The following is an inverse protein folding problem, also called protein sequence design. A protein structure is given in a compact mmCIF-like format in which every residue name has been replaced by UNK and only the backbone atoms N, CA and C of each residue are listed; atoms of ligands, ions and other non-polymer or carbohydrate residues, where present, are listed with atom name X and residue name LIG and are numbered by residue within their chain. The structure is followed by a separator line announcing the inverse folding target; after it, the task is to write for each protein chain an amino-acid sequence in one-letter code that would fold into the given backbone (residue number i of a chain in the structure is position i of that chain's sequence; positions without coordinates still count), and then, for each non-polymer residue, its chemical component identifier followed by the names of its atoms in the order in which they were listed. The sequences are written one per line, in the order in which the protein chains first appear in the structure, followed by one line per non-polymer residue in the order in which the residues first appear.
data_IF_316465342473
#
_entry.id   IF_316465342473
#
_cell.length_a   1.000
_cell.length_b   1.000
_cell.length_c   1.000
_cell.angle_alpha   90.00
_cell.angle_beta   90.00
_cell.angle_gamma   90.00
#
_symmetry.space_group_name_H-M   'P 1'
#
loop_
_entity.id
_entity.type
_entity.pdbx_description
1 polymer ?
#
# COMPACT_ATOMS: atom_id res chain seq x y z
N UNK A 1 -3.70 -6.36 -44.38
CA UNK A 1 -2.88 -5.19 -44.28
C UNK A 1 -3.29 -3.48 -44.69
N UNK A 2 -3.60 -2.87 -43.41
CA UNK A 2 -2.10 -2.70 -42.40
C UNK A 2 -2.39 -2.59 -40.97
N UNK A 3 -1.19 -2.13 -40.40
CA UNK A 3 -0.67 -2.05 -39.16
C UNK A 3 -0.87 -1.70 -37.93
N UNK A 4 -1.70 -1.71 -37.06
CA UNK A 4 -1.85 -0.56 -35.74
C UNK A 4 -1.33 -1.24 -34.72
N UNK A 5 -0.19 -0.02 -34.85
CA UNK A 5 1.28 0.10 -33.67
C UNK A 5 0.45 0.12 -31.84
N UNK A 6 0.43 -0.72 -31.35
CA UNK A 6 0.08 -0.31 -29.84
C UNK A 6 1.19 0.56 -29.47
N UNK A 7 1.23 1.54 -29.27
CA UNK A 7 2.11 2.36 -27.92
C UNK A 7 2.50 1.34 -26.58
N UNK A 8 3.20 1.57 -25.95
CA UNK A 8 3.22 1.00 -24.75
C UNK A 8 2.80 1.77 -23.59
N UNK A 9 2.30 1.20 -22.78
CA UNK A 9 1.17 1.51 -21.42
C UNK A 9 2.06 2.18 -20.99
N UNK A 10 2.38 3.60 -20.56
CA UNK A 10 2.90 4.76 -19.63
C UNK A 10 2.73 4.09 -18.07
N UNK A 11 1.89 3.66 -17.76
CA UNK A 11 1.51 2.88 -16.46
C UNK A 11 2.58 1.87 -16.23
N UNK A 12 3.24 0.96 -16.45
CA UNK A 12 4.21 0.39 -15.82
C UNK A 12 5.72 0.67 -15.98
N UNK A 13 5.73 1.92 -16.34
CA UNK A 13 7.84 2.98 -16.12
C UNK A 13 7.46 3.21 -14.77
N UNK A 14 6.46 3.76 -13.83
CA UNK A 14 6.19 4.50 -12.60
C UNK A 14 6.64 3.60 -11.81
N UNK A 15 5.95 2.64 -11.97
CA UNK A 15 5.81 1.03 -10.85
C UNK A 15 7.53 0.28 -10.69
N UNK A 16 8.06 0.10 -12.12
CA UNK A 16 9.66 0.09 -11.94
C UNK A 16 10.53 1.22 -11.01
N UNK A 17 10.32 2.29 -11.80
CA UNK A 17 11.23 3.22 -10.80
C UNK A 17 11.02 3.20 -9.27
N UNK A 18 9.52 3.05 -8.82
CA UNK A 18 9.78 2.88 -7.24
C UNK A 18 10.56 1.93 -6.58
N UNK A 19 10.93 1.00 -6.95
CA UNK A 19 11.77 -0.63 -6.82
C UNK A 19 13.37 -0.51 -7.03
N UNK A 20 13.67 0.27 -7.74
CA UNK A 20 15.34 0.51 -8.06
C UNK A 20 16.33 1.16 -7.04
N UNK A 21 15.14 2.02 -6.46
CA UNK A 21 15.93 2.46 -5.42
C UNK A 21 16.03 2.07 -3.09
N UNK A 22 15.64 1.09 -3.62
CA UNK A 22 15.35 0.46 -1.98
C UNK A 22 16.76 -0.31 -2.39
N UNK A 23 17.28 -0.47 -0.99
CA UNK A 23 19.10 -0.96 -0.66
C UNK A 23 18.41 -2.47 -0.34
N UNK A 24 18.82 -3.58 -0.86
CA UNK A 24 18.67 -5.19 -1.08
C UNK A 24 19.78 -5.46 0.00
N UNK A 25 19.12 -5.92 1.26
CA UNK A 25 20.05 -6.81 2.15
C UNK A 25 20.44 -7.90 1.86
N UNK A 26 21.10 -8.31 2.20
CA UNK A 26 21.64 -10.22 1.53
C UNK A 26 20.50 -10.93 2.33
N UNK A 27 19.39 -11.83 1.75
CA UNK A 27 18.97 -13.28 2.51
C UNK A 27 18.78 -14.05 1.60
N UNK A 28 19.42 -14.53 0.35
CA UNK A 28 18.89 -15.60 -0.34
C UNK A 28 19.73 -17.48 0.66
N UNK A 29 18.42 -18.10 0.91
CA UNK A 29 19.18 -19.84 1.08
C UNK A 29 18.37 -20.62 2.16
N UNK A 30 17.84 -19.76 2.81
CA UNK A 30 17.66 -21.34 4.31
C UNK A 30 15.83 -21.25 4.33
N UNK A 31 14.64 -20.80 3.84
CA UNK A 31 13.80 -20.99 4.03
C UNK A 31 12.59 -21.68 2.95
N UNK A 32 12.84 -22.63 2.04
CA UNK A 32 11.95 -23.29 1.63
C UNK A 32 11.45 -24.63 2.40
N UNK A 33 12.01 -25.22 3.54
CA UNK A 33 11.38 -26.13 4.33
C UNK A 33 10.20 -26.30 5.04
N UNK A 34 9.97 -24.74 6.00
CA UNK A 34 9.24 -24.93 6.88
C UNK A 34 7.71 -24.17 6.57
N UNK A 35 7.55 -23.88 5.55
CA UNK A 35 6.45 -22.88 5.26
C UNK A 35 5.02 -24.52 5.11
N UNK A 36 5.47 -25.40 4.61
CA UNK A 36 4.30 -26.63 4.42
C UNK A 36 3.47 -26.71 5.58
N UNK A 37 3.78 -27.15 6.59
CA UNK A 37 3.19 -27.21 7.98
C UNK A 37 2.23 -26.08 8.96
N UNK A 38 2.46 -25.17 8.78
CA UNK A 38 1.49 -24.40 9.48
C UNK A 38 0.48 -23.05 8.92
N UNK A 39 0.17 -23.54 7.82
CA UNK A 39 -1.23 -22.71 7.59
C UNK A 39 -2.41 -23.37 7.66
N UNK A 40 -3.14 -22.91 9.00
CA UNK A 40 -4.41 -22.95 9.41
C UNK A 40 -4.98 -21.79 9.51
N UNK A 41 -6.06 -21.22 9.51
CA UNK A 41 -6.88 -19.69 9.06
C UNK A 41 -6.98 -19.41 10.73
N UNK A 42 -5.83 -18.41 10.95
CA UNK A 42 -5.73 -17.87 12.32
C UNK A 42 -6.91 -16.70 11.66
N UNK A 43 -7.95 -16.81 12.75
CA UNK A 43 -8.70 -15.37 12.48
C UNK A 43 -8.25 -14.79 13.66
N UNK A 44 -7.52 -13.70 13.12
CA UNK A 44 -7.02 -12.26 13.35
C UNK A 44 -8.21 -11.07 13.60
N UNK A 45 -9.16 -11.24 12.91
CA UNK A 45 -10.40 -10.54 12.98
C UNK A 45 -10.31 -9.10 14.12
N UNK A 46 -10.14 -9.02 15.36
CA UNK A 46 -10.78 -8.19 16.51
C UNK A 46 -9.61 -7.61 17.12
N UNK A 47 -8.60 -6.88 17.06
CA UNK A 47 -7.66 -6.39 17.48
C UNK A 47 -7.44 -4.53 17.30
N UNK A 48 -7.92 -4.95 15.77
CA UNK A 48 -7.66 -3.10 15.35
C UNK A 48 -8.71 -2.11 15.79
N UNK A 49 -9.91 -2.51 16.14
CA UNK A 49 -11.12 -1.87 15.98
C UNK A 49 -11.58 -0.64 17.22
N UNK A 50 -10.48 -0.94 17.71
CA UNK A 50 -10.60 0.30 19.23
C UNK A 50 -10.46 1.63 19.03
N UNK A 51 -9.82 2.10 17.68
CA UNK A 51 -9.44 3.72 18.09
C UNK A 51 -9.93 4.30 17.07
N UNK A 52 -11.04 4.23 16.39
CA UNK A 52 -11.98 4.71 15.31
C UNK A 52 -13.39 5.05 15.37
N UNK A 53 -13.36 5.63 16.90
CA UNK A 53 -15.17 6.51 17.19
C UNK A 53 -15.38 7.40 16.40
N UNK A 54 -14.27 8.25 15.95
CA UNK A 54 -14.68 9.76 15.17
C UNK A 54 -14.00 9.57 13.70
N UNK A 55 -13.98 8.70 13.23
CA UNK A 55 -13.44 8.49 11.43
C UNK A 55 -14.44 8.88 10.69
N UNK A 56 -13.97 9.56 9.44
CA UNK A 56 -14.84 9.69 8.83
C UNK A 56 -15.89 9.02 8.12
N UNK A 57 -16.90 8.76 7.79
CA UNK A 57 -17.36 7.69 7.17
C UNK A 57 -16.67 6.81 6.25
N UNK A 58 -16.56 5.31 6.76
CA UNK A 58 -15.30 4.47 6.08
C UNK A 58 -15.45 4.49 5.00
N UNK A 59 -14.92 4.52 3.88
CA UNK A 59 -14.79 4.14 2.58
C UNK A 59 -15.52 3.07 2.44
N UNK A 60 -17.31 3.15 1.67
CA UNK A 60 -17.94 1.71 1.05
C UNK A 60 -17.54 1.21 -0.33
N UNK A 61 -17.61 -0.09 -0.23
CA UNK A 61 -17.79 -0.78 -1.37
C UNK A 61 -17.44 -2.58 -1.17
N UNK A 62 -17.41 -3.13 -2.38
CA UNK A 62 -17.06 -4.49 -2.52
C UNK A 62 -15.95 -5.12 -3.28
N UNK A 63 -14.99 -4.61 -3.30
CA UNK A 63 -13.99 -4.83 -3.78
C UNK A 63 -13.00 -5.65 -2.77
N UNK A 64 -12.32 -6.58 -3.09
CA UNK A 64 -11.24 -7.64 -2.19
C UNK A 64 -10.20 -6.78 -2.03
N UNK A 65 -9.85 -6.11 -0.99
CA UNK A 65 -8.68 -5.52 -0.54
C UNK A 65 -7.71 -6.20 -0.27
N UNK A 66 -6.19 -6.08 0.02
CA UNK A 66 -5.12 -6.24 0.38
C UNK A 66 -5.00 -5.77 2.06
N UNK A 67 -5.28 -4.24 1.91
CA UNK A 67 -5.10 -3.95 3.46
C UNK A 67 -3.78 -3.94 4.22
N UNK A 68 -2.60 -4.31 3.31
CA UNK A 68 -1.03 -4.34 3.31
C UNK A 68 -0.19 -4.33 2.38
N UNK A 69 -1.13 -3.39 0.90
CA UNK A 69 -0.46 -3.27 -0.07
C UNK A 69 0.48 -2.26 0.11
N UNK A 70 1.95 -2.57 0.32
CA UNK A 70 3.32 -1.90 0.21
C UNK A 70 4.44 -2.51 -0.87
N UNK A 71 5.25 -2.11 -1.02
CA UNK A 71 6.37 -2.13 -1.87
C UNK A 71 6.67 -3.98 -2.00
N UNK A 72 7.24 -4.39 -0.94
CA UNK A 72 7.45 -5.38 -0.67
C UNK A 72 6.53 -6.87 -0.60
N UNK A 73 5.40 -6.09 -0.45
CA UNK A 73 4.48 -7.40 -1.17
C UNK A 73 4.30 -7.38 -2.26
N UNK A 74 4.71 -7.12 -2.93
CA UNK A 74 4.58 -6.88 -4.51
C UNK A 74 6.14 -7.37 -5.00
N UNK A 75 5.63 -8.62 -6.30
CA UNK A 75 6.47 -9.61 -6.80
C UNK A 75 6.51 -8.96 -8.30
N UNK A 76 7.18 -8.13 -8.96
CA UNK A 76 7.52 -7.99 -10.56
C UNK A 76 7.89 -9.21 -11.30
N UNK A 77 7.17 -10.22 -11.94
CA UNK A 77 7.73 -10.31 -13.24
C UNK A 77 8.66 -9.26 -14.25
N UNK A 78 9.98 -9.62 -14.04
CA UNK A 78 10.62 -8.76 -15.37
C UNK A 78 10.76 -9.17 -16.69
N UNK A 79 9.98 -10.71 -16.74
CA UNK A 79 9.63 -10.97 -18.20
C UNK A 79 8.29 -10.69 -18.57
N UNK A 80 7.15 -10.57 -18.09
CA UNK A 80 5.87 -10.37 -18.83
C UNK A 80 5.39 -9.25 -18.02
N UNK A 81 6.61 -8.52 -17.28
CA UNK A 81 5.97 -7.02 -16.77
C UNK A 81 4.69 -7.14 -15.33
N UNK A 82 4.18 -8.34 -15.01
CA UNK A 82 3.35 -8.46 -14.19
C UNK A 82 3.50 -8.35 -12.80
N UNK A 83 3.01 -7.40 -12.19
CA UNK A 83 3.25 -7.57 -10.68
C UNK A 83 1.72 -8.46 -9.93
N UNK A 84 3.07 -9.40 -8.88
CA UNK A 84 2.11 -10.65 -8.01
C UNK A 84 1.94 -10.02 -6.49
N UNK A 85 0.61 -9.90 -6.27
CA UNK A 85 0.55 -9.55 -4.77
C UNK A 85 0.43 -11.05 -3.86
N UNK A 86 0.85 -10.61 -3.38
CA UNK A 86 1.48 -11.41 -1.87
C UNK A 86 1.23 -11.58 -0.71
N UNK A 87 0.72 -12.21 0.21
CA UNK A 87 0.92 -11.96 2.10
C UNK A 87 -0.76 -11.64 2.03
N UNK A 88 -1.94 -12.31 1.64
CA UNK A 88 -2.97 -12.00 1.96
C UNK A 88 -3.23 -12.51 3.48
N UNK A 89 -3.13 -11.60 4.52
CA UNK A 89 -3.37 -12.21 5.57
C UNK A 89 -4.06 -10.91 6.43
N UNK A 90 -5.10 -9.88 5.58
CA UNK A 90 -5.94 -8.95 5.96
C UNK A 90 -7.05 -8.79 4.87
N UNK A 91 -7.75 -9.53 4.34
CA UNK A 91 -8.31 -9.88 3.83
C UNK A 91 -9.79 -8.97 4.09
N UNK A 92 -10.34 -7.99 3.32
CA UNK A 92 -11.49 -7.01 4.05
C UNK A 92 -11.93 -7.00 2.29
N UNK A 93 -13.64 -6.07 1.84
CA UNK A 93 -13.91 -5.65 1.14
C UNK A 93 -13.80 -4.27 1.74
N UNK A 94 -13.97 -3.47 0.23
CA UNK A 94 -14.15 -2.03 0.83
C UNK A 94 -14.34 -1.38 -0.99
N UNK A 95 -14.20 -0.24 -0.96
CA UNK A 95 -13.30 0.64 -1.99
C UNK A 95 -12.57 -0.10 -2.80
N UNK A 96 -12.75 0.18 -4.32
CA UNK A 96 -11.80 -0.51 -5.39
C UNK A 96 -9.98 0.23 -5.18
N UNK A 97 -10.06 1.72 -4.66
CA UNK A 97 -8.99 2.95 -4.80
C UNK A 97 -8.29 2.34 -3.77
N UNK A 98 -8.77 1.56 -2.21
CA UNK A 98 -8.29 2.09 -0.80
C UNK A 98 -6.26 1.67 -1.06
N UNK A 99 -6.34 0.51 -1.28
CA UNK A 99 -4.91 -0.38 -1.64
C UNK A 99 -3.76 0.58 -2.66
N UNK A 100 -4.55 0.94 -3.85
CA UNK A 100 -3.90 1.75 -4.79
C UNK A 100 -3.32 2.99 -3.70
N UNK A 101 -4.31 3.81 -2.74
CA UNK A 101 -4.22 5.03 -2.63
C UNK A 101 -2.92 4.74 -1.33
N UNK A 102 -2.57 3.26 -0.76
CA UNK A 102 -2.23 3.05 0.46
C UNK A 102 -0.63 2.38 -0.10
N UNK A 103 -0.58 2.85 -1.44
CA UNK A 103 0.92 2.06 -1.95
C UNK A 103 1.08 3.62 -2.29
N UNK A 104 0.90 4.63 -2.82
CA UNK A 104 0.80 5.85 -3.50
C UNK A 104 2.03 6.92 -1.96
N UNK A 105 1.78 7.14 -0.82
CA UNK A 105 2.60 7.36 0.14
C UNK A 105 4.46 6.69 -0.50
N UNK A 106 4.65 5.80 -0.78
CA UNK A 106 5.55 5.16 -1.16
C UNK A 106 6.35 5.60 -2.20
N UNK A 107 5.53 5.55 -3.43
CA UNK A 107 5.87 6.31 -4.47
C UNK A 107 6.45 7.85 -4.11
N UNK A 108 5.23 8.60 -3.42
CA UNK A 108 5.51 9.95 -2.96
C UNK A 108 6.84 9.75 -2.60
N UNK A 109 7.37 9.41 -1.23
CA UNK A 109 8.58 9.06 -0.80
C UNK A 109 9.55 8.68 -1.38
N UNK A 110 9.57 8.04 -2.18
CA UNK A 110 10.98 7.43 -3.61
C UNK A 110 11.18 8.80 -4.85
N UNK A 111 9.90 9.82 -4.83
CA UNK A 111 10.35 11.65 -5.41
C UNK A 111 9.52 11.13 -6.77
N UNK A 112 8.66 10.31 -6.70
CA UNK A 112 7.51 10.03 -7.87
C UNK A 112 6.09 11.35 -7.88
N UNK A 113 5.88 11.41 -8.95
CA UNK A 113 4.49 12.29 -8.40
C UNK A 113 3.31 11.42 -8.53
N UNK A 114 2.71 11.18 -7.11
CA UNK A 114 1.94 10.50 -6.55
C UNK A 114 0.59 10.91 -6.77
N UNK A 115 0.34 12.57 -7.11
CA UNK A 115 -0.73 13.33 -7.47
C UNK A 115 -1.06 12.88 -8.81
N UNK A 116 -0.42 12.54 -9.83
CA UNK A 116 -0.23 12.32 -11.04
C UNK A 116 -0.50 10.89 -11.36
N UNK A 117 -0.09 9.63 -10.41
CA UNK A 117 -0.55 8.63 -10.54
C UNK A 117 -1.76 8.26 -10.41
N UNK A 118 -2.04 9.32 -8.92
CA UNK A 118 -3.58 9.37 -8.22
C UNK A 118 -4.64 9.23 -9.43
N UNK A 119 -4.50 10.18 -10.15
CA UNK A 119 -5.23 11.33 -11.18
C UNK A 119 -5.26 10.31 -12.46
N UNK A 120 -4.27 9.69 -12.86
CA UNK A 120 -4.30 8.38 -14.04
C UNK A 120 -4.34 7.81 -14.06
N UNK A 121 -5.28 7.00 -12.72
CA UNK A 121 -5.32 5.30 -12.54
C UNK A 121 -6.24 5.50 -12.71
N UNK A 122 -7.27 4.10 -13.50
CA UNK A 122 -8.86 3.65 -13.51
C UNK A 122 -9.29 3.46 -12.25
N UNK A 123 -7.92 2.99 -11.29
CA UNK A 123 -9.15 3.15 -9.51
C UNK A 123 -9.27 3.87 -9.50
N UNK A 124 -8.68 5.38 -9.52
CA UNK A 124 -9.06 6.31 -8.65
C UNK A 124 -9.73 7.25 -9.56
N UNK A 125 -10.36 6.71 -10.40
CA UNK A 125 -11.02 7.75 -11.31
C UNK A 125 -12.52 7.89 -10.85
N UNK A 126 -12.88 9.70 -10.91
CA UNK A 126 -14.19 10.45 -10.00
C UNK A 126 -14.21 9.70 -8.60
N UNK A 127 -12.81 9.23 -7.59
CA UNK A 127 -12.79 9.49 -6.38
C UNK A 127 -12.79 10.98 -6.11
N UNK A 128 -13.29 11.34 -5.23
CA UNK A 128 -13.22 12.80 -4.47
C UNK A 128 -12.48 12.94 -3.47
N UNK A 129 -11.31 13.57 -4.11
CA UNK A 129 -9.94 14.25 -3.13
C UNK A 129 -10.18 14.38 -1.59
N UNK A 130 -11.33 14.52 -1.07
CA UNK A 130 -12.14 14.61 0.29
C UNK A 130 -11.39 13.44 1.05
N UNK A 131 -12.28 12.25 0.85
CA UNK A 131 -12.50 11.00 0.47
C UNK A 131 -10.91 10.20 0.46
N UNK A 132 -10.11 10.74 -0.25
CA UNK A 132 -8.91 10.43 -0.67
C UNK A 132 -7.90 10.51 0.86
N UNK A 133 -8.26 12.35 1.25
CA UNK A 133 -7.34 12.81 2.08
C UNK A 133 -7.87 12.21 3.60
N UNK A 134 -8.90 11.69 3.94
CA UNK A 134 -9.72 11.23 5.06
C UNK A 134 -9.30 9.42 5.09
N UNK A 135 -9.27 8.97 3.96
CA UNK A 135 -8.59 7.26 4.32
C UNK A 135 -6.75 7.39 4.51
N UNK A 136 -6.32 8.52 3.44
CA UNK A 136 -4.51 8.77 4.55
C UNK A 136 -4.92 9.04 5.56
N UNK A 137 -5.18 9.93 6.07
CA UNK A 137 -5.60 10.56 7.59
C UNK A 137 -5.85 9.19 8.78
N UNK A 138 -6.91 8.73 8.33
CA UNK A 138 -7.16 7.15 8.70
C UNK A 138 -5.83 6.38 8.74
N UNK A 139 -5.30 5.91 7.80
CA UNK A 139 -4.04 5.27 7.37
C UNK A 139 -2.81 5.75 8.54
N UNK A 140 -2.81 6.90 8.31
CA UNK A 140 -1.61 7.62 8.95
C UNK A 140 -1.50 7.34 10.66
N UNK A 141 -2.99 7.65 11.25
CA UNK A 141 -3.71 7.41 12.39
C UNK A 141 -3.20 5.91 12.68
N UNK A 142 -3.82 4.96 12.16
CA UNK A 142 -3.03 3.82 12.42
C UNK A 142 -2.20 3.22 12.26
N UNK A 143 -0.62 4.22 11.33
CA UNK A 143 0.35 3.64 11.70
C UNK A 143 0.98 4.60 12.47
N UNK A 144 0.68 5.45 13.21
CA UNK A 144 1.09 6.37 13.88
C UNK A 144 0.99 5.42 15.53
N UNK A 145 -0.49 4.91 15.53
CA UNK A 145 -0.63 3.85 16.99
C UNK A 145 0.32 2.79 16.68
N UNK A 146 0.39 2.02 15.68
CA UNK A 146 1.12 0.76 15.55
C UNK A 146 2.64 0.68 15.72
N UNK A 147 3.15 1.74 15.47
CA UNK A 147 4.22 2.46 15.45
C UNK A 147 4.77 2.67 16.64
N UNK A 148 3.45 3.16 17.70
CA UNK A 148 4.19 3.83 19.40
C UNK A 148 3.68 2.43 20.13
N UNK A 149 3.39 1.15 19.63
CA UNK A 149 2.44 0.29 19.68
C UNK A 149 3.89 -0.66 20.61
N UNK A 150 4.05 -1.30 21.86
CA UNK A 150 5.52 -2.17 22.25
C UNK A 150 5.84 -2.86 21.51
N UNK A 151 6.87 -3.11 21.40
CA UNK A 151 8.15 -3.77 20.11
C UNK A 151 7.35 -5.37 20.47
N UNK A 152 7.78 -6.18 19.54
CA UNK A 152 6.96 -7.33 18.96
C UNK A 152 8.17 -8.44 19.04
N UNK A 153 8.78 -9.07 19.79
CA UNK A 153 10.24 -9.97 19.61
C UNK A 153 10.42 -10.65 18.40
N UNK A 154 9.31 -11.34 18.38
CA UNK A 154 8.96 -12.35 16.49
C UNK A 154 9.10 -11.70 15.42
N UNK A 155 8.88 -9.85 15.40
CA UNK A 155 9.07 -9.14 14.56
C UNK A 155 9.90 -7.94 14.86
N UNK A 156 11.22 -8.15 14.58
CA UNK A 156 12.04 -6.67 15.13
C UNK A 156 11.77 -5.31 14.20
N UNK A 157 11.33 -5.42 13.21
CA UNK A 157 11.16 -4.18 12.36
C UNK A 157 9.38 -3.74 12.75
N UNK A 158 8.79 -4.37 12.69
CA UNK A 158 7.02 -4.33 12.71
C UNK A 158 6.63 -2.67 13.15
N UNK A 159 7.41 -1.89 14.10
CA UNK A 159 6.92 -1.14 14.72
C UNK A 159 7.84 0.20 14.38
N UNK A 160 8.94 -0.28 13.57
CA UNK A 160 10.12 0.71 12.90
C UNK A 160 9.09 0.98 11.58
N UNK A 161 8.78 0.01 10.74
CA UNK A 161 7.95 0.18 9.64
C UNK A 161 6.70 0.95 10.03
N UNK A 162 5.80 1.09 10.92
CA UNK A 162 4.82 1.62 11.76
C UNK A 162 5.07 2.96 11.33
N UNK A 163 6.05 3.44 11.95
CA UNK A 163 6.47 4.93 12.33
C UNK A 163 7.36 5.57 10.87
N UNK A 164 7.85 4.35 10.27
CA UNK A 164 8.22 5.14 8.92
C UNK A 164 6.99 5.13 8.13
N UNK A 165 6.03 4.32 7.66
CA UNK A 165 4.72 4.52 7.05
C UNK A 165 3.78 5.35 7.72
N UNK A 166 3.84 6.10 9.20
CA UNK A 166 3.15 6.96 9.46
C UNK A 166 3.96 8.16 8.74
N UNK A 167 5.29 8.42 8.86
CA UNK A 167 5.59 9.64 8.58
C UNK A 167 5.44 10.30 7.00
N UNK A 168 5.54 8.89 5.96
CA UNK A 168 5.55 8.96 4.39
C UNK A 168 4.40 9.42 4.00
N UNK A 169 2.90 8.86 4.82
CA UNK A 169 1.69 9.31 4.65
C UNK A 169 1.61 10.69 5.25
N UNK A 170 1.92 11.18 6.41
CA UNK A 170 1.33 12.31 6.96
C UNK A 170 2.35 13.32 5.85
N UNK A 171 3.14 13.01 5.19
CA UNK A 171 3.95 14.37 4.65
C UNK A 171 3.39 14.19 3.02
N UNK A 172 2.70 13.69 2.35
CA UNK A 172 2.19 13.32 1.37
C UNK A 172 0.88 14.30 1.63
N UNK A 173 0.52 13.58 2.65
CA UNK A 173 -1.41 14.21 2.94
C UNK A 173 -1.00 15.84 3.05
N UNK A 174 0.08 16.12 3.94
CA UNK A 174 -0.11 17.69 4.40
C UNK A 174 0.25 18.35 2.81
N UNK A 175 0.77 17.97 2.40
CA UNK A 175 1.42 18.35 0.48
C UNK A 175 -0.09 18.48 0.12
N UNK A 176 -0.54 17.72 0.08
CA UNK A 176 -1.68 17.65 -0.65
C UNK A 176 -2.90 18.66 -0.63
N UNK A 177 -3.02 18.57 0.99
CA UNK A 177 -4.11 19.64 1.77
C UNK A 177 -3.53 21.72 1.55
N UNK A 178 -2.38 21.87 1.38
CA UNK A 178 -1.85 22.96 1.13
C UNK A 178 -1.95 23.53 -0.93
N UNK A 179 -2.06 22.56 -1.19
CA UNK A 179 -2.49 22.95 -2.98
C UNK A 179 -4.32 22.76 -2.94
N UNK A 180 -4.72 22.22 -1.66
CA UNK A 180 -5.99 22.72 -1.64
C UNK A 180 -6.98 23.80 -0.87
N UNK A 181 -5.77 24.39 0.15
CA UNK A 181 -6.46 25.64 0.64
C UNK A 181 -5.66 26.97 -0.62
#
# INVERSE_FOLDING_TARGET
MPTSGLRPRAGCEGLRLLLHRCPSGPHESAARGAWRRRAGPRRHTRRGAAGVEQAPALPTGSSVQHNDLRPDNIILDSRSGRAWICDWNYLATGPAWADWVALLPYAHHDGLDADALLRGSTLSVGVPDDAVDSWLALLAAYMVVSGGSPEVPTSPHLRAHGRFTARIVIDWLSERRKRAA
#
